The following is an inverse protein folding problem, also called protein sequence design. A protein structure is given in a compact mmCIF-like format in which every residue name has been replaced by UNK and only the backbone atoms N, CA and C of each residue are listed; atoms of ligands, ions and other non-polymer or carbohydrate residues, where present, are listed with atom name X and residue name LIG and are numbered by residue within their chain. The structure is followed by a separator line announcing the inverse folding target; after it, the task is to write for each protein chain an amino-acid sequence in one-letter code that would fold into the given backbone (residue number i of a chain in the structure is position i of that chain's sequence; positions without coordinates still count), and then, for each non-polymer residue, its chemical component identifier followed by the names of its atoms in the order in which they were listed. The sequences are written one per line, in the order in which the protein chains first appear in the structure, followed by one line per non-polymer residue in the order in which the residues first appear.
data_IF_480783711442
#
_entry.id   IF_480783711442
#
_cell.length_a   1.000
_cell.length_b   1.000
_cell.length_c   1.000
_cell.angle_alpha   90.00
_cell.angle_beta   90.00
_cell.angle_gamma   90.00
#
_symmetry.space_group_name_H-M   'P 1'
#
loop_
_entity.id
_entity.type
_entity.pdbx_description
1 polymer ?
#
# COMPACT_ATOMS: atom_id res chain seq x y z
N UNK A 1 20.99 -21.64 16.00
CA UNK A 1 19.96 -20.83 16.02
C UNK A 1 20.06 -19.67 15.20
N UNK A 2 18.92 -19.78 14.08
CA UNK A 2 18.88 -19.24 13.39
C UNK A 2 18.18 -17.65 13.13
N UNK A 3 18.91 -17.19 13.07
CA UNK A 3 18.64 -15.42 12.71
C UNK A 3 17.83 -15.09 11.90
N UNK A 4 16.23 -14.61 12.11
CA UNK A 4 15.77 -13.54 10.77
C UNK A 4 15.20 -14.93 10.05
N UNK A 5 13.77 -14.62 9.34
CA UNK A 5 13.15 -14.69 8.33
C UNK A 5 13.46 -13.98 7.38
N UNK A 6 13.44 -14.73 5.56
CA UNK A 6 13.41 -13.83 4.73
C UNK A 6 12.43 -12.53 4.82
N UNK A 7 12.58 -11.19 4.67
CA UNK A 7 11.42 -10.09 4.88
C UNK A 7 10.28 -10.49 4.33
N UNK A 8 9.20 -11.02 5.53
CA UNK A 8 7.59 -11.39 5.22
C UNK A 8 6.94 -10.61 4.37
N UNK A 9 7.22 -9.16 3.98
CA UNK A 9 6.16 -8.32 3.33
C UNK A 9 6.02 -8.74 2.05
N UNK A 10 7.11 -8.85 1.23
CA UNK A 10 6.76 -9.59 -0.12
C UNK A 10 5.95 -10.27 -0.29
N UNK A 11 5.81 -11.33 0.63
CA UNK A 11 4.59 -12.52 0.37
C UNK A 11 3.01 -11.84 1.00
N UNK A 12 3.10 -10.59 1.35
CA UNK A 12 1.64 -10.01 1.75
C UNK A 12 0.94 -9.26 1.00
N UNK A 13 1.49 -8.56 0.26
CA UNK A 13 1.30 -8.27 -0.99
C UNK A 13 -0.12 -8.58 -1.47
N UNK A 14 -0.04 -9.62 -2.45
CA UNK A 14 -1.08 -10.70 -2.67
C UNK A 14 -2.26 -10.69 -2.32
N UNK A 15 -1.95 -11.36 -0.98
CA UNK A 15 -3.06 -11.62 0.17
C UNK A 15 -3.74 -10.59 0.41
N UNK A 16 -3.19 -9.06 0.70
CA UNK A 16 -3.24 -7.92 1.27
C UNK A 16 -4.56 -7.15 0.07
N UNK A 17 -4.01 -7.63 -1.13
CA UNK A 17 -4.77 -6.46 -2.75
C UNK A 17 -5.80 -7.50 -2.40
N UNK A 18 -6.29 -8.63 -2.62
CA UNK A 18 -7.30 -9.35 -2.73
C UNK A 18 -8.37 -9.36 -1.76
N UNK A 19 -7.75 -9.21 -0.05
CA UNK A 19 -8.87 -8.64 0.66
C UNK A 19 -9.59 -7.67 0.16
N UNK A 20 -8.48 -6.65 0.43
CA UNK A 20 -9.01 -5.41 0.21
C UNK A 20 -9.77 -5.00 -1.39
N UNK A 21 -9.68 -5.37 -2.74
CA UNK A 21 -10.42 -5.70 -3.51
C UNK A 21 -11.83 -6.68 -3.17
N UNK A 22 -11.77 -7.64 -2.56
CA UNK A 22 -13.08 -7.96 -2.15
C UNK A 22 -14.25 -7.61 -1.14
N UNK A 23 -13.17 -6.54 -0.18
CA UNK A 23 -14.05 -5.62 0.79
C UNK A 23 -14.59 -4.55 -0.29
N UNK A 24 -13.53 -3.59 -1.07
CA UNK A 24 -14.39 -2.64 -2.08
C UNK A 24 -15.34 -3.07 -2.73
N UNK A 25 -15.42 -4.20 -3.25
CA UNK A 25 -16.86 -4.99 -4.24
C UNK A 25 -17.92 -5.15 -3.28
N UNK A 26 -17.79 -5.32 -2.16
CA UNK A 26 -18.82 -5.40 -1.05
C UNK A 26 -18.93 -4.02 -1.01
N UNK A 27 -18.37 -2.76 -0.80
CA UNK A 27 -18.87 -1.76 -0.18
C UNK A 27 -19.37 -1.10 -1.43
N UNK A 28 -18.85 -1.00 -2.56
CA UNK A 28 -19.71 -1.01 -4.22
C UNK A 28 -20.90 -1.57 -4.58
N UNK A 29 -21.35 -2.41 -4.31
CA UNK A 29 -22.30 -3.69 -4.27
C UNK A 29 -23.37 -2.74 -3.48
N UNK A 30 -23.39 -2.53 -1.89
CA UNK A 30 -23.96 -2.07 -1.13
C UNK A 30 -24.72 -0.43 -1.62
N UNK A 31 -23.35 0.58 -1.98
CA UNK A 31 -23.78 1.41 -1.90
C UNK A 31 -23.92 2.00 -3.57
N UNK A 32 -23.32 1.67 -4.55
CA UNK A 32 -23.70 1.47 -6.11
C UNK A 32 -22.35 2.83 -6.34
N UNK A 33 -21.70 3.30 -5.52
CA UNK A 33 -20.56 4.51 -5.32
C UNK A 33 -19.00 4.14 -6.19
N UNK A 34 -18.89 4.73 -7.28
CA UNK A 34 -17.42 4.68 -8.02
C UNK A 34 -16.04 4.47 -6.97
N UNK A 35 -16.47 5.72 -6.03
CA UNK A 35 -15.55 5.86 -4.96
C UNK A 35 -15.68 4.12 -3.87
N UNK A 36 -15.75 3.33 -4.21
CA UNK A 36 -15.41 1.93 -3.91
C UNK A 36 -15.03 1.30 -4.65
N UNK A 37 -14.13 1.07 -5.63
CA UNK A 37 -13.24 0.96 -6.19
C UNK A 37 -11.99 0.85 -6.05
N UNK A 38 -11.19 -0.26 -6.32
CA UNK A 38 -10.06 0.05 -5.82
C UNK A 38 -9.35 0.38 -7.41
N UNK A 39 -8.59 2.06 -7.21
CA UNK A 39 -7.90 2.68 -8.76
C UNK A 39 -6.87 1.83 -9.00
N UNK A 40 -5.22 2.39 -8.52
CA UNK A 40 -3.89 2.04 -8.42
C UNK A 40 -3.17 1.63 -6.80
N UNK A 41 -3.07 1.02 -6.77
CA UNK A 41 -2.27 0.59 -5.48
C UNK A 41 -0.89 0.78 -5.11
N UNK A 42 -0.39 1.23 -4.47
CA UNK A 42 1.06 2.60 -3.84
C UNK A 42 1.67 1.92 -2.57
N UNK A 43 2.76 0.87 -3.17
CA UNK A 43 3.24 -0.02 -2.21
C UNK A 43 5.10 0.31 -1.81
N UNK A 44 5.73 0.06 -0.68
CA UNK A 44 6.70 0.40 -0.87
C UNK A 44 7.88 -0.56 -1.63
N UNK A 45 8.86 -0.29 -1.22
CA UNK A 45 10.14 -1.66 -1.67
C UNK A 45 10.49 -3.09 -0.64
N UNK A 46 9.72 -2.68 0.49
CA UNK A 46 9.59 -3.66 0.92
C UNK A 46 8.38 -4.80 0.39
N UNK A 47 8.26 -4.55 -0.80
CA UNK A 47 7.03 -5.38 -1.62
C UNK A 47 7.62 -5.69 -3.06
N UNK A 48 8.78 -5.13 -3.18
CA UNK A 48 8.96 -5.36 -4.83
C UNK A 48 9.87 -6.69 -5.09
N UNK A 49 8.84 -7.40 -5.64
CA UNK A 49 9.24 -8.63 -6.18
C UNK A 49 8.78 -8.79 -7.78
N UNK A 50 8.85 -9.51 -8.81
CA UNK A 50 8.59 -9.78 -9.96
C UNK A 50 7.23 -10.45 -10.10
N UNK A 51 7.44 -11.55 -8.73
CA UNK A 51 6.05 -12.07 -8.95
C UNK A 51 4.72 -10.79 -8.27
N UNK A 52 4.84 -10.26 -7.65
CA UNK A 52 4.54 -8.46 -7.29
C UNK A 52 3.77 -7.66 -8.43
N UNK A 53 4.74 -7.68 -8.95
CA UNK A 53 4.98 -6.69 -10.26
C UNK A 53 4.07 -7.02 -11.18
N UNK A 54 4.14 -9.07 -11.41
CA UNK A 54 3.19 -9.98 -12.54
C UNK A 54 2.22 -9.97 -12.05
N UNK A 55 1.60 -10.01 -10.56
CA UNK A 55 0.69 -10.51 -10.11
C UNK A 55 -0.63 -9.87 -10.28
N UNK A 56 -1.59 -10.70 -10.74
CA UNK A 56 -3.19 -9.99 -11.60
C UNK A 56 -3.58 -9.17 -10.53
N UNK A 57 -4.49 -8.61 -11.01
CA UNK A 57 -5.19 -7.55 -9.84
C UNK A 57 -5.53 -6.09 -10.38
N UNK A 58 -5.22 -5.04 -9.33
CA UNK A 58 -5.54 -3.66 -10.24
C UNK A 58 -3.94 -3.19 -10.93
N UNK A 59 -3.74 -2.09 -11.23
CA UNK A 59 -2.75 -1.22 -11.74
C UNK A 59 -1.88 -0.82 -10.05
N UNK A 60 -0.58 -1.06 -10.07
CA UNK A 60 0.41 -0.36 -9.02
C UNK A 60 1.11 -0.19 -9.06
N UNK A 61 1.79 0.41 -8.07
CA UNK A 61 3.13 1.51 -8.23
C UNK A 61 4.03 0.85 -7.11
N UNK A 62 4.81 0.21 -7.24
CA UNK A 62 6.32 -0.52 -5.88
C UNK A 62 7.30 0.35 -6.07
N UNK A 63 7.65 0.69 -5.32
CA UNK A 63 8.72 1.73 -5.43
C UNK A 63 10.20 0.28 -4.92
N UNK A 64 11.10 0.35 -6.11
CA UNK A 64 11.57 -0.22 -6.57
C UNK A 64 13.14 -0.35 -5.34
N UNK A 65 13.73 0.51 -4.91
CA UNK A 65 15.05 0.48 -4.22
C UNK A 65 14.64 1.84 -3.17
N UNK A 66 15.30 1.69 -2.00
CA UNK A 66 14.83 2.41 -0.88
C UNK A 66 16.02 3.52 -0.87
N UNK A 67 17.06 3.32 -1.94
CA UNK A 67 18.62 4.61 -1.97
C UNK A 67 18.15 5.46 -2.70
N UNK A 68 17.29 5.39 -4.04
CA UNK A 68 17.01 6.90 -4.98
C UNK A 68 15.88 7.43 -4.70
N UNK A 69 15.57 8.71 -4.11
CA UNK A 69 14.16 9.42 -4.14
C UNK A 69 13.69 9.48 -6.04
N UNK A 70 12.12 8.71 -6.16
CA UNK A 70 11.56 8.59 -7.04
C UNK A 70 11.38 10.38 -7.72
N UNK A 71 11.30 11.36 -6.40
CA UNK A 71 11.36 12.39 -6.96
C UNK A 71 12.56 13.10 -7.93
N UNK A 72 13.87 12.57 -7.21
CA UNK A 72 14.67 12.97 -7.78
C UNK A 72 15.36 12.32 -9.49
N UNK A 73 14.79 11.16 -9.46
CA UNK A 73 14.94 10.53 -10.45
C UNK A 73 13.39 10.99 -11.84
N UNK A 74 12.72 11.03 -11.18
CA UNK A 74 11.17 12.17 -11.97
C UNK A 74 11.51 13.48 -12.91
N UNK A 75 12.56 14.19 -11.99
CA UNK A 75 13.18 15.51 -11.91
C UNK A 75 14.35 15.24 -13.20
N UNK A 76 15.57 14.80 -12.36
CA UNK A 76 16.83 14.94 -13.19
C UNK A 76 16.77 14.26 -14.51
N UNK A 77 16.11 12.97 -14.71
CA UNK A 77 16.00 11.84 -15.68
C UNK A 77 14.76 11.57 -16.23
N UNK A 78 14.02 12.13 -16.78
CA UNK A 78 12.17 12.01 -16.68
C UNK A 78 12.67 10.95 -18.39
N UNK A 79 11.70 9.69 -18.14
CA UNK A 79 11.76 8.79 -19.29
C UNK A 79 11.55 9.70 -20.31
N UNK A 80 12.42 9.39 -21.69
CA UNK A 80 12.43 10.06 -22.73
C UNK A 80 11.36 9.08 -23.79
N UNK A 81 11.04 7.91 -23.68
CA UNK A 81 10.19 6.79 -24.28
C UNK A 81 9.85 6.07 -23.35
N UNK A 82 8.77 5.06 -23.54
CA UNK A 82 8.53 3.95 -23.26
C UNK A 82 9.17 2.86 -23.09
N UNK A 83 8.79 2.13 -22.24
CA UNK A 83 9.98 0.35 -22.60
C UNK A 83 9.29 -0.73 -23.30
N UNK A 84 10.19 -0.97 -24.53
CA UNK A 84 9.71 -1.83 -25.44
C UNK A 84 8.67 -2.49 -24.77
N UNK A 85 7.72 -3.54 -25.58
CA UNK A 85 7.33 -4.17 -25.07
C UNK A 85 7.71 -5.60 -24.65
N UNK A 86 9.06 -6.21 -25.06
CA UNK A 86 9.79 -7.01 -24.32
C UNK A 86 10.02 -6.56 -23.02
N UNK A 87 10.13 -5.35 -22.55
CA UNK A 87 10.54 -5.42 -21.40
C UNK A 87 10.03 -5.91 -19.87
N UNK A 88 11.14 -6.14 -18.98
CA UNK A 88 11.08 -7.11 -18.09
C UNK A 88 9.98 -6.03 -16.95
N UNK A 89 8.76 -6.70 -16.02
CA UNK A 89 8.15 -5.71 -15.20
C UNK A 89 8.51 -4.71 -14.47
N UNK A 90 10.06 -5.37 -13.66
CA UNK A 90 11.22 -4.17 -13.20
C UNK A 90 11.44 -2.77 -14.08
N UNK A 91 11.55 -2.96 -15.30
CA UNK A 91 12.32 -1.82 -15.93
C UNK A 91 10.43 -1.03 -16.37
N UNK A 92 9.49 -1.47 -16.61
CA UNK A 92 8.20 -1.12 -16.81
C UNK A 92 8.38 0.19 -15.41
N UNK A 93 8.14 -0.51 -14.20
CA UNK A 93 8.19 0.18 -12.99
C UNK A 93 9.16 1.32 -12.56
N UNK A 94 10.39 0.97 -12.98
CA UNK A 94 11.36 1.75 -12.78
C UNK A 94 10.89 2.57 -14.15
N UNK A 95 10.78 2.65 -15.27
CA UNK A 95 9.94 3.95 -15.92
C UNK A 95 8.89 4.45 -15.48
N UNK A 96 7.84 3.52 -14.55
CA UNK A 96 6.51 4.55 -14.43
C UNK A 96 7.06 5.51 -13.00
N UNK A 97 7.84 5.22 -12.27
CA UNK A 97 8.34 5.69 -11.37
C UNK A 97 9.02 7.24 -11.73
N UNK A 98 9.54 7.07 -12.75
CA UNK A 98 10.33 8.23 -13.36
C UNK A 98 8.95 9.54 -14.09
N UNK A 99 8.14 9.28 -14.36
CA UNK A 99 6.80 9.31 -15.28
C UNK A 99 6.44 10.83 -14.08
N UNK A 100 6.00 11.74 -14.49
CA UNK A 100 5.73 12.98 -13.44
C UNK A 100 4.03 11.88 -13.13
N UNK A 101 3.27 11.36 -14.09
CA UNK A 101 2.10 11.05 -13.07
C UNK A 101 2.50 9.96 -12.36
N UNK A 102 3.43 9.11 -12.47
CA UNK A 102 3.13 8.21 -11.55
C UNK A 102 4.54 8.41 -10.33
N UNK A 103 5.40 9.77 -10.36
CA UNK A 103 5.54 10.00 -9.24
C UNK A 103 4.62 10.84 -8.05
N UNK A 104 4.04 11.31 -8.85
CA UNK A 104 2.60 12.45 -8.31
C UNK A 104 1.85 11.24 -7.73
N UNK A 105 1.46 10.48 -7.60
CA UNK A 105 0.64 9.56 -7.54
C UNK A 105 1.71 8.17 -6.26
N UNK A 106 2.45 7.97 -7.09
CA UNK A 106 3.25 7.29 -5.59
C UNK A 106 3.47 8.38 -4.41
N UNK A 107 3.81 9.90 -4.15
CA UNK A 107 3.68 10.64 -3.32
C UNK A 107 2.84 10.64 -2.51
N UNK A 108 1.48 10.41 -2.88
CA UNK A 108 0.32 10.06 -2.10
C UNK A 108 0.53 8.74 -0.94
N UNK A 109 1.17 8.05 -1.28
CA UNK A 109 1.48 6.91 -0.13
C UNK A 109 1.67 7.14 1.03
N UNK A 110 2.59 7.79 1.28
CA UNK A 110 3.00 8.82 2.59
C UNK A 110 1.58 9.19 3.30
N UNK A 111 0.70 10.46 2.71
CA UNK A 111 -0.56 10.98 3.16
C UNK A 111 -1.63 10.01 3.60
N UNK A 112 -1.60 8.87 3.23
CA UNK A 112 -2.89 7.40 3.39
C UNK A 112 -2.39 6.88 4.37
N UNK A 113 -1.41 6.20 4.43
CA UNK A 113 -0.94 4.94 5.53
C UNK A 113 -0.37 5.19 6.52
N UNK A 114 0.58 6.16 6.97
CA UNK A 114 0.77 6.68 7.82
C UNK A 114 0.74 7.32 8.84
N UNK A 115 -0.66 8.51 8.61
CA UNK A 115 -0.97 9.42 9.61
C UNK A 115 -2.29 7.92 10.47
N UNK A 116 -2.47 6.73 9.50
CA UNK A 116 -3.54 5.89 10.00
C UNK A 116 -2.29 5.28 11.48
N UNK A 117 -1.17 4.37 11.25
CA UNK A 117 -0.63 3.65 11.86
C UNK A 117 -0.21 4.78 12.72
N UNK A 118 0.56 6.30 12.60
CA UNK A 118 0.41 6.56 13.84
C UNK A 118 -0.61 6.79 14.96
N UNK A 119 -1.68 7.74 14.22
CA UNK A 119 -2.49 7.35 15.23
C UNK A 119 -3.50 5.81 15.92
N UNK A 120 -2.71 4.92 15.04
CA UNK A 120 -2.83 3.73 15.78
C UNK A 120 -2.17 3.84 17.00
N UNK A 121 -0.93 4.08 16.93
CA UNK A 121 0.89 3.84 17.80
C UNK A 121 0.22 4.89 19.33
N UNK A 122 -0.62 5.83 19.05
CA UNK A 122 -1.24 6.89 19.94
C UNK A 122 -2.45 5.98 20.81
N UNK A 123 -3.24 5.65 20.30
CA UNK A 123 -4.29 4.67 20.48
C UNK A 123 -3.98 3.19 21.76
N UNK A 124 -2.90 2.50 21.09
CA UNK A 124 -2.30 1.86 21.18
C UNK A 124 -1.25 1.73 21.17
N UNK A 125 -0.01 2.09 22.58
CA UNK A 125 1.35 2.32 22.48
C UNK A 125 2.28 1.17 22.79
N UNK A 126 1.32 -0.09 23.46
CA UNK A 126 2.08 -1.03 24.18
C UNK A 126 0.80 -2.36 23.79
N UNK A 127 1.30 -3.44 23.68
CA UNK A 127 -0.31 -4.53 23.82
C UNK A 127 0.10 -5.77 24.86
N UNK A 128 -1.12 -5.68 25.82
CA UNK A 128 -1.26 -5.68 27.01
C UNK A 128 -1.10 -7.34 27.50
N UNK A 129 -1.53 -8.17 26.00
CA UNK A 129 -1.56 -9.48 26.48
C UNK A 129 -0.74 -10.25 25.59
N UNK A 130 0.21 -11.46 25.76
CA UNK A 130 0.81 -12.07 24.87
C UNK A 130 0.47 -12.88 24.10
N UNK A 131 0.91 -13.65 22.97
CA UNK A 131 0.69 -14.38 22.13
C UNK A 131 0.52 -13.26 20.36
N UNK A 132 0.80 -13.91 19.75
CA UNK A 132 0.15 -13.09 18.41
C UNK A 132 -1.85 -12.89 18.13
N UNK A 133 -1.69 -14.39 18.37
CA UNK A 133 -3.31 -14.07 18.30
C UNK A 133 -4.23 -13.31 19.61
N UNK A 134 -3.54 -12.80 20.67
CA UNK A 134 -4.43 -11.84 21.32
C UNK A 134 -3.90 -10.49 21.29
N UNK A 135 -2.55 -10.41 20.66
CA UNK A 135 -1.89 -9.06 20.29
C UNK A 135 -2.60 -8.66 18.78
N UNK A 136 -2.96 -9.67 18.31
CA UNK A 136 -3.52 -9.20 16.79
C UNK A 136 -5.37 -8.52 17.41
N UNK A 137 -6.23 -9.06 18.36
CA UNK A 137 -7.25 -8.77 18.55
C UNK A 137 -7.38 -7.51 18.79
N UNK A 138 -6.22 -7.12 19.99
CA UNK A 138 -5.86 -6.36 20.59
C UNK A 138 -5.69 -4.92 19.31
N UNK A 139 -4.95 -5.15 18.73
CA UNK A 139 -4.60 -4.07 17.42
C UNK A 139 -5.80 -3.92 16.78
N UNK A 140 -6.59 -5.36 16.13
CA UNK A 140 -7.96 -5.17 15.62
C UNK A 140 -8.88 -3.94 16.31
N UNK A 141 -9.42 -4.26 17.75
CA UNK A 141 -10.34 -3.18 18.36
C UNK A 141 -9.77 -2.09 18.27
N UNK A 142 -8.67 -1.80 18.44
CA UNK A 142 -8.31 -0.13 18.12
C UNK A 142 -8.35 0.25 16.69
N UNK A 143 -8.31 -0.53 15.71
CA UNK A 143 -8.29 0.18 14.92
C UNK A 143 -9.47 0.14 14.22
N UNK A 144 -10.65 -0.42 14.98
CA UNK A 144 -12.22 -0.39 14.62
C UNK A 144 -12.68 0.78 15.26
N UNK A 145 -12.22 1.09 16.47
CA UNK A 145 -12.25 2.57 17.70
C UNK A 145 -11.90 3.46 16.82
N UNK A 146 -10.64 3.45 16.11
CA UNK A 146 -9.93 4.30 15.48
C UNK A 146 -10.99 5.16 14.30
N UNK A 147 -11.35 3.76 13.44
CA UNK A 147 -12.06 4.02 12.55
C UNK A 147 -13.83 4.70 12.49
N UNK A 148 -14.26 3.90 13.83
CA UNK A 148 -15.70 4.32 14.03
C UNK A 148 -15.64 6.18 14.43
N UNK A 149 -14.68 6.09 14.89
CA UNK A 149 -14.44 7.79 15.88
C UNK A 149 -14.60 8.96 14.45
N UNK A 150 -13.07 8.22 13.28
CA UNK A 150 -13.64 8.81 12.57
C UNK A 150 -14.84 9.05 11.35
N UNK A 151 -15.66 7.97 10.86
CA UNK A 151 -17.15 8.41 10.24
C UNK A 151 -17.30 8.87 10.85
N UNK A 152 -17.90 8.80 12.24
CA UNK A 152 -18.67 9.86 12.96
C UNK A 152 -18.32 11.54 13.07
N UNK A 153 -16.37 11.79 13.09
CA UNK A 153 -16.36 12.96 12.59
C UNK A 153 -16.55 13.52 11.11
N UNK A 154 -16.88 12.40 10.65
CA UNK A 154 -16.96 12.75 9.00
C UNK A 154 -18.61 12.79 8.68
N UNK A 155 -19.67 12.00 9.80
CA UNK A 155 -21.06 12.37 9.36
C UNK A 155 -21.22 14.09 9.54
N UNK A 156 -22.32 14.57 8.90
CA UNK A 156 -22.99 16.16 8.69
C UNK A 156 -23.73 16.16 9.64
N UNK A 157 -23.60 17.12 10.61
CA UNK A 157 -24.57 17.21 11.46
C UNK A 157 -26.23 17.41 11.20
#
# INVERSE_FOLDING_TARGET
MTLGEPSSDVKSLVPMMSVAQTTAARCHGATGSPKHRIGTVLADAGYASDANLSAPGPGRIIALDKGRDPASAATDDPPVSPPPAAATAQEFMAYRLRTSEGHALYKRRGATVEPAIANLKKILDRFCRRGLRQASSELHLAATAHNLARIHRALPA
#
